data_IF_395151455095
#
_entry.id   IF_395151455095
#
_cell.length_a   1.000
_cell.length_b   1.000
_cell.length_c   1.000
_cell.angle_alpha   90.00
_cell.angle_beta   90.00
_cell.angle_gamma   90.00
#
_symmetry.space_group_name_H-M   'P 1'
#
loop_
_entity.id
_entity.type
_entity.pdbx_description
1 polymer ?
#
# COMPACT_ATOMS: atom_id res chain seq x y z
N UNK A 1 -31.76 -33.79 -26.10
CA UNK A 1 -30.16 -34.34 -26.52
C UNK A 1 -29.36 -33.87 -24.90
N UNK A 2 -28.86 -34.78 -24.22
CA UNK A 2 -27.97 -34.62 -23.03
C UNK A 2 -26.93 -35.34 -23.74
N UNK A 3 -25.27 -34.87 -24.11
CA UNK A 3 -24.54 -35.53 -24.32
C UNK A 3 -24.00 -36.18 -22.76
N UNK A 4 -23.50 -37.31 -22.40
CA UNK A 4 -23.66 -37.57 -21.46
C UNK A 4 -22.01 -37.94 -21.29
N UNK A 5 -21.38 -37.56 -20.25
CA UNK A 5 -19.75 -37.04 -20.55
C UNK A 5 -18.72 -37.93 -19.56
N UNK A 6 -18.49 -38.92 -20.26
CA UNK A 6 -18.22 -40.17 -19.71
C UNK A 6 -16.43 -39.86 -19.04
N UNK A 7 -16.50 -39.38 -18.09
CA UNK A 7 -15.22 -39.09 -16.99
C UNK A 7 -14.27 -40.11 -16.92
N UNK A 8 -14.65 -41.01 -17.09
CA UNK A 8 -13.76 -42.98 -16.89
C UNK A 8 -12.45 -43.16 -17.75
N UNK A 9 -12.60 -42.39 -19.02
CA UNK A 9 -11.84 -42.15 -20.02
C UNK A 9 -10.83 -41.50 -19.72
N UNK A 10 -10.88 -40.57 -18.92
CA UNK A 10 -9.27 -39.78 -18.72
C UNK A 10 -8.34 -40.24 -17.76
N UNK A 11 -8.89 -41.47 -17.04
CA UNK A 11 -7.63 -41.66 -16.27
C UNK A 11 -6.79 -42.43 -16.82
N UNK A 12 -5.44 -41.89 -16.19
CA UNK A 12 -4.14 -42.49 -16.88
C UNK A 12 -3.68 -43.82 -16.31
N UNK A 13 -4.19 -44.57 -15.17
CA UNK A 13 -3.75 -45.66 -14.22
C UNK A 13 -4.33 -46.88 -15.32
N UNK A 14 -4.96 -47.04 -16.33
CA UNK A 14 -5.03 -48.24 -16.89
C UNK A 14 -4.39 -49.05 -16.91
N UNK A 15 -2.74 -48.81 -17.26
CA UNK A 15 -1.67 -49.84 -17.34
C UNK A 15 -1.13 -50.56 -16.00
N UNK A 16 -1.73 -50.58 -15.36
CA UNK A 16 -0.79 -51.53 -14.35
C UNK A 16 -2.41 -52.05 -13.18
N UNK A 17 -3.28 -53.24 -13.98
CA UNK A 17 -4.07 -53.78 -13.45
C UNK A 17 -3.84 -55.46 -14.08
N UNK A 18 -3.10 -56.05 -13.07
CA UNK A 18 -2.70 -57.34 -13.54
C UNK A 18 -4.03 -58.09 -13.87
N UNK A 19 -3.73 -58.72 -15.05
CA UNK A 19 -5.28 -59.60 -15.40
C UNK A 19 -5.26 -61.07 -14.02
N UNK A 20 -5.97 -60.84 -13.56
CA UNK A 20 -6.71 -62.11 -13.13
C UNK A 20 -7.31 -62.17 -11.75
N UNK A 21 -7.83 -60.95 -11.16
CA UNK A 21 -8.36 -60.70 -9.69
C UNK A 21 -9.47 -59.36 -10.32
N UNK A 22 -10.74 -59.95 -9.94
CA UNK A 22 -12.20 -59.08 -9.61
C UNK A 22 -12.32 -58.86 -8.29
N UNK A 23 -11.46 -58.16 -7.51
CA UNK A 23 -11.80 -57.39 -6.37
C UNK A 23 -12.68 -56.88 -6.71
N UNK A 24 -14.13 -57.07 -6.22
CA UNK A 24 -15.13 -56.09 -6.21
C UNK A 24 -15.04 -55.00 -5.30
N UNK A 25 -14.30 -53.81 -5.15
CA UNK A 25 -14.47 -52.64 -4.71
C UNK A 25 -16.03 -52.61 -3.80
N UNK A 26 -16.42 -52.39 -2.56
CA UNK A 26 -17.29 -52.09 -1.97
C UNK A 26 -18.00 -50.58 -2.08
N UNK A 27 -19.09 -50.89 -2.03
CA UNK A 27 -19.62 -49.65 -2.53
C UNK A 27 -19.15 -48.06 -1.34
N UNK A 28 -18.80 -48.58 -0.68
CA UNK A 28 -17.89 -47.95 0.78
C UNK A 28 -16.44 -47.54 0.25
N UNK A 29 -15.33 -48.42 -0.48
CA UNK A 29 -14.11 -47.99 -1.16
C UNK A 29 -14.59 -46.96 -2.00
N UNK A 30 -15.24 -47.06 -2.99
CA UNK A 30 -15.51 -46.04 -4.05
C UNK A 30 -16.00 -44.90 -3.39
N UNK A 31 -16.82 -44.76 -2.56
CA UNK A 31 -17.21 -43.49 -1.54
C UNK A 31 -16.16 -42.92 -0.76
N UNK A 32 -15.42 -43.70 -0.49
CA UNK A 32 -13.75 -43.39 0.12
C UNK A 32 -12.91 -42.21 -0.60
N UNK A 33 -12.56 -43.20 -1.91
CA UNK A 33 -11.71 -42.76 -2.94
C UNK A 33 -12.46 -41.17 -3.76
N UNK A 34 -13.84 -40.80 -3.58
CA UNK A 34 -14.37 -40.03 -4.18
C UNK A 34 -14.19 -38.69 -3.38
N UNK A 35 -14.53 -39.22 -1.91
CA UNK A 35 -14.24 -37.86 -0.61
C UNK A 35 -13.00 -37.56 -0.54
N UNK A 36 -12.15 -38.32 -0.63
CA UNK A 36 -10.68 -38.52 -0.43
C UNK A 36 -9.92 -36.86 -1.70
N UNK A 37 -10.56 -37.29 -2.86
CA UNK A 37 -10.11 -36.57 -3.91
C UNK A 37 -10.12 -35.27 -3.76
N UNK A 38 -12.08 -35.11 -3.30
CA UNK A 38 -12.35 -33.88 -3.06
C UNK A 38 -11.79 -32.90 -1.77
N UNK A 39 -11.50 -33.73 -0.83
CA UNK A 39 -10.63 -33.08 0.37
C UNK A 39 -9.27 -32.77 -0.37
N UNK A 40 -8.72 -33.11 -1.52
CA UNK A 40 -7.40 -32.53 -1.64
C UNK A 40 -7.62 -31.72 -2.71
N UNK A 41 -9.09 -31.34 -3.66
CA UNK A 41 -9.00 -30.01 -4.54
C UNK A 41 -9.90 -29.47 -3.24
N UNK A 42 -10.40 -29.33 -2.63
CA UNK A 42 -10.89 -28.29 -1.27
C UNK A 42 -9.49 -27.68 -0.51
N UNK A 43 -8.67 -28.41 -0.71
CA UNK A 43 -7.54 -27.98 -0.08
C UNK A 43 -6.08 -27.50 -0.79
N UNK A 44 -6.46 -27.50 -2.32
CA UNK A 44 -5.53 -26.81 -2.80
C UNK A 44 -6.37 -25.91 -3.75
N UNK A 45 -6.93 -25.77 -3.50
CA UNK A 45 -7.72 -24.14 -3.88
C UNK A 45 -7.80 -22.85 -3.17
N UNK A 46 -7.53 -23.51 -1.76
CA UNK A 46 -7.04 -22.38 -0.58
C UNK A 46 -6.00 -22.16 -0.24
N UNK A 47 -4.85 -21.97 -0.67
CA UNK A 47 -3.79 -21.94 -0.96
C UNK A 47 -2.99 -21.46 -1.95
N UNK A 48 -3.62 -20.30 -3.26
CA UNK A 48 -2.88 -19.56 -4.47
C UNK A 48 -2.82 -18.14 -3.09
N UNK A 49 -1.34 -17.91 -3.31
CA UNK A 49 -1.03 -16.92 -2.14
C UNK A 49 -1.18 -15.59 -3.30
N UNK A 50 -2.22 -15.10 -2.50
CA UNK A 50 -2.72 -13.61 -3.50
C UNK A 50 -1.40 -12.64 -3.37
N UNK A 51 -0.82 -12.45 -4.59
CA UNK A 51 -0.24 -11.56 -4.25
C UNK A 51 -0.79 -10.00 -4.17
N UNK A 52 0.04 -9.29 -3.43
CA UNK A 52 -0.74 -8.33 -2.80
C UNK A 52 -0.10 -7.00 -3.89
N UNK A 53 1.26 -7.17 -4.34
CA UNK A 53 2.28 -6.63 -5.07
C UNK A 53 1.08 -5.09 -5.84
N UNK A 54 -0.06 -5.88 -6.63
CA UNK A 54 -0.44 -4.77 -7.45
C UNK A 54 -1.75 -3.51 -6.16
N UNK A 55 -1.98 -4.05 -5.60
CA UNK A 55 -2.79 -3.81 -4.66
C UNK A 55 -2.13 -2.64 -3.99
N UNK A 56 -0.90 -2.77 -3.29
CA UNK A 56 -0.14 -1.88 -2.66
C UNK A 56 0.44 -0.51 -3.82
N UNK A 57 0.91 -1.07 -4.36
CA UNK A 57 1.28 -0.10 -6.19
C UNK A 57 -0.10 0.80 -6.40
N UNK A 58 -1.03 0.09 -6.54
CA UNK A 58 -2.58 1.21 -6.80
C UNK A 58 -3.27 2.07 -5.97
N UNK A 59 -2.84 1.21 -4.75
CA UNK A 59 -3.51 2.39 -3.60
C UNK A 59 -2.54 3.38 -2.96
N UNK A 60 -1.05 3.52 -2.94
CA UNK A 60 0.11 4.15 -3.20
C UNK A 60 -0.33 5.43 -4.41
N UNK A 61 -0.75 4.93 -5.19
CA UNK A 61 -1.16 5.69 -6.15
C UNK A 61 -2.20 6.78 -6.06
N UNK A 62 -3.21 6.18 -5.64
CA UNK A 62 -4.37 6.28 -5.14
C UNK A 62 -3.79 7.61 -3.88
N UNK A 63 -3.35 7.30 -3.23
CA UNK A 63 -2.58 8.00 -1.85
C UNK A 63 -1.77 9.84 -2.67
N UNK A 64 -0.75 8.68 -3.74
CA UNK A 64 -0.03 10.26 -4.32
C UNK A 64 -1.01 10.91 -4.56
N UNK A 65 -1.80 11.02 -5.51
CA UNK A 65 -2.79 11.78 -5.70
C UNK A 65 -3.92 12.54 -5.12
N UNK A 66 -4.30 12.00 -4.07
CA UNK A 66 -4.75 12.55 -2.50
C UNK A 66 -4.10 13.49 -2.30
N UNK A 67 -2.90 13.26 -1.92
CA UNK A 67 -1.72 13.73 -1.20
C UNK A 67 -1.85 15.23 -2.31
N UNK A 68 -1.04 15.15 -3.76
CA UNK A 68 -1.30 16.21 -4.20
C UNK A 68 -2.83 17.40 -4.44
N UNK A 69 -3.85 16.68 -3.93
CA UNK A 69 -4.44 17.56 -3.92
C UNK A 69 -4.59 18.40 -2.61
N UNK A 70 -3.77 17.70 -1.63
CA UNK A 70 -4.13 18.24 -0.25
C UNK A 70 -2.64 19.31 -0.44
N UNK A 71 -1.90 19.02 -1.27
CA UNK A 71 -0.33 19.84 -1.18
C UNK A 71 -1.03 21.15 -2.01
N UNK A 72 -1.74 21.23 -3.04
CA UNK A 72 -2.17 22.16 -3.62
C UNK A 72 -3.39 23.62 -2.57
N UNK A 73 -4.01 22.64 -2.10
CA UNK A 73 -4.94 23.39 -0.72
C UNK A 73 -3.65 23.99 0.49
N UNK A 74 -2.57 23.55 0.78
CA UNK A 74 -1.71 23.90 1.56
C UNK A 74 -0.49 24.59 0.96
N UNK A 75 -0.47 24.78 -0.56
CA UNK A 75 0.63 25.95 -1.13
C UNK A 75 -0.57 26.93 -0.94
N UNK A 76 -1.61 26.98 -1.47
CA UNK A 76 -2.70 28.14 -0.64
C UNK A 76 -2.55 28.40 0.42
N UNK A 77 -3.04 28.04 1.91
CA UNK A 77 -2.98 28.48 3.07
C UNK A 77 -1.29 28.79 3.11
N UNK A 78 -0.14 28.25 2.34
CA UNK A 78 0.87 28.68 3.25
C UNK A 78 1.54 30.49 2.44
N UNK A 79 0.87 30.08 1.50
CA UNK A 79 1.16 32.14 0.35
C UNK A 79 0.24 32.95 1.29
N UNK A 80 -0.90 32.36 1.78
CA UNK A 80 -1.73 33.56 2.48
C UNK A 80 -1.43 33.61 3.69
N UNK A 81 -0.23 32.62 4.42
CA UNK A 81 -0.11 32.75 5.68
C UNK A 81 1.18 33.62 5.47
N UNK A 82 1.87 34.02 4.28
CA UNK A 82 3.00 34.70 4.53
C UNK A 82 2.70 35.75 4.07
N UNK A 83 1.76 36.50 3.84
CA UNK A 83 1.53 37.83 3.44
C UNK A 83 2.07 38.20 2.58
N UNK A 84 1.77 39.84 2.09
CA UNK A 84 2.64 40.32 0.76
C UNK A 84 3.91 40.91 1.77
N UNK A 85 4.58 40.00 1.93
CA UNK A 85 5.74 40.39 2.99
C UNK A 85 5.71 40.75 4.35
N UNK A 86 4.53 40.20 5.34
CA UNK A 86 4.48 40.91 6.89
C UNK A 86 4.04 39.66 7.39
N UNK A 87 4.00 38.41 6.87
CA UNK A 87 3.25 37.20 7.18
C UNK A 87 3.43 36.68 8.12
N UNK A 88 3.45 36.11 9.36
CA UNK A 88 3.79 35.29 9.95
C UNK A 88 4.76 33.61 9.75
N UNK A 89 4.23 33.42 8.18
CA UNK A 89 4.19 32.18 7.87
C UNK A 89 4.09 30.84 8.51
N UNK A 90 3.15 31.06 9.80
CA UNK A 90 2.66 30.13 10.74
C UNK A 90 1.92 28.75 9.38
N UNK A 91 1.19 29.28 8.95
CA UNK A 91 0.75 28.16 7.81
C UNK A 91 1.57 27.72 6.91
N UNK A 92 2.68 28.41 6.23
CA UNK A 92 3.95 27.67 5.63
C UNK A 92 4.90 26.43 6.72
N UNK A 93 5.51 27.31 7.54
CA UNK A 93 5.86 26.52 9.39
C UNK A 93 5.09 25.15 9.59
N UNK A 94 3.88 25.33 9.48
CA UNK A 94 2.93 23.65 10.04
C UNK A 94 3.13 22.92 8.86
N UNK A 95 2.53 23.34 8.00
CA UNK A 95 2.68 22.52 6.98
C UNK A 95 3.54 22.04 5.79
N UNK A 96 4.95 22.73 5.72
CA UNK A 96 5.66 22.42 4.99
C UNK A 96 7.27 22.46 5.82
N UNK A 97 7.16 21.97 7.09
CA UNK A 97 8.29 22.57 7.81
C UNK A 97 10.07 21.62 7.61
N UNK A 98 9.66 20.55 6.16
CA UNK A 98 10.88 20.25 6.12
C UNK A 98 11.85 21.32 5.23
N UNK A 99 10.77 21.85 3.91
CA UNK A 99 11.04 23.20 3.16
C UNK A 99 11.46 24.41 3.69
N UNK A 100 10.64 24.54 4.75
CA UNK A 100 11.05 25.79 5.87
C UNK A 100 12.53 25.77 6.20
N UNK A 101 13.11 24.63 6.93
CA UNK A 101 14.24 24.25 7.85
C UNK A 101 14.80 24.36 6.94
N UNK A 102 15.13 23.35 5.56
CA UNK A 102 16.37 23.72 4.39
C UNK A 102 16.54 25.18 4.10
N UNK A 103 15.48 26.08 3.64
CA UNK A 103 15.22 27.61 3.63
C UNK A 103 16.77 28.24 4.61
N UNK A 104 16.76 27.48 5.83
CA UNK A 104 17.53 28.17 6.61
C UNK A 104 19.07 27.42 6.50
N UNK A 105 19.42 26.44 5.75
CA UNK A 105 20.35 26.26 5.37
C UNK A 105 20.84 26.69 4.58
N UNK A 106 20.37 26.41 3.77
CA UNK A 106 20.78 27.40 1.92
C UNK A 106 20.38 28.71 2.40
N UNK A 107 20.27 29.59 3.29
CA UNK A 107 19.34 30.73 3.41
C UNK A 107 18.49 31.42 2.06
N UNK A 108 17.85 30.63 1.22
CA UNK A 108 17.28 31.22 0.07
C UNK A 108 16.16 29.83 0.00
N UNK A 109 15.34 30.84 -0.79
CA UNK A 109 13.63 29.31 -1.44
C UNK A 109 14.50 28.93 -2.94
N UNK A 110 15.44 28.12 -3.01
CA UNK A 110 16.13 27.18 -4.23
C UNK A 110 14.80 26.60 -5.04
N UNK A 111 15.25 25.77 -5.85
CA UNK A 111 14.67 24.70 -6.64
C UNK A 111 14.88 23.29 -5.35
N UNK A 112 15.54 23.04 -4.71
CA UNK A 112 15.67 22.36 -3.42
C UNK A 112 14.42 22.53 -2.60
N UNK A 113 14.09 23.39 -2.28
CA UNK A 113 13.31 23.50 -0.85
C UNK A 113 11.92 23.45 -1.78
N UNK A 114 11.81 23.71 -2.76
CA UNK A 114 10.27 24.12 -3.43
C UNK A 114 10.32 22.36 -3.81
N UNK A 115 11.03 22.04 -4.36
CA UNK A 115 11.23 20.27 -4.41
C UNK A 115 10.53 19.64 -3.32
N UNK A 116 11.54 19.53 -2.36
CA UNK A 116 11.07 18.59 -1.13
C UNK A 116 9.27 19.60 -0.62
N UNK A 117 9.06 20.66 -0.21
CA UNK A 117 8.53 21.38 0.14
C UNK A 117 6.59 20.31 -1.35
N UNK A 118 6.84 20.20 -2.75
CA UNK A 118 5.75 19.56 -3.50
C UNK A 118 5.93 18.34 -3.11
N UNK A 119 6.73 17.30 -3.00
CA UNK A 119 7.15 16.47 -2.88
C UNK A 119 6.32 15.90 -1.63
N UNK A 120 6.48 16.71 -0.64
CA UNK A 120 6.45 16.24 0.82
C UNK A 120 4.77 15.15 1.00
N UNK A 121 3.51 16.19 0.51
CA UNK A 121 2.03 15.34 -0.13
C UNK A 121 1.96 14.11 -0.40
N UNK A 122 2.43 14.28 -1.48
CA UNK A 122 2.41 13.35 -2.56
C UNK A 122 2.85 12.07 -1.62
N UNK A 123 4.41 12.47 -0.94
CA UNK A 123 4.88 11.01 -0.69
C UNK A 123 4.49 10.50 1.12
N UNK A 124 3.71 11.54 1.22
CA UNK A 124 2.16 11.07 2.91
C UNK A 124 1.36 10.36 2.30
N UNK A 125 0.94 10.67 1.18
CA UNK A 125 -0.43 10.50 0.28
C UNK A 125 -0.12 8.92 -0.17
N UNK A 126 1.29 8.33 -0.84
CA UNK A 126 1.20 7.22 -1.06
C UNK A 126 1.99 6.38 0.46
N UNK A 127 2.57 6.69 1.84
CA UNK A 127 2.85 6.18 2.60
C UNK A 127 1.27 5.55 3.56
N UNK A 128 0.79 6.59 3.20
CA UNK A 128 -1.39 6.55 4.04
C UNK A 128 -1.76 5.19 3.02
N UNK A 129 -1.52 5.41 1.68
CA UNK A 129 -2.44 4.43 0.98
C UNK A 129 -1.43 3.01 0.86
N UNK A 130 -0.53 2.94 0.92
CA UNK A 130 0.21 1.99 0.96
C UNK A 130 0.16 0.99 2.08
N UNK A 131 0.27 1.70 3.53
CA UNK A 131 -0.33 1.40 4.98
C UNK A 131 -1.69 0.73 4.73
N UNK A 132 -2.56 1.11 4.12
CA UNK A 132 -3.75 0.91 3.97
C UNK A 132 -4.20 -0.02 3.69
N UNK A 133 -3.33 -0.75 2.19
CA UNK A 133 -3.24 -1.68 1.40
C UNK A 133 -2.47 -2.86 2.42
N UNK A 134 -1.51 -2.72 3.52
CA UNK A 134 -0.74 -3.51 3.82
C UNK A 134 -0.98 -3.53 5.32
N UNK A 135 -2.18 -2.89 5.97
CA UNK A 135 -2.26 -2.84 7.04
C UNK A 135 -1.19 -2.59 8.59
N UNK A 136 -0.33 -1.62 7.65
CA UNK A 136 0.99 -1.75 9.03
C UNK A 136 1.47 0.18 8.34
N UNK A 137 1.16 0.51 9.76
CA UNK A 137 1.13 2.33 9.63
C UNK A 137 2.74 2.60 9.93
N UNK A 138 3.31 1.42 10.42
CA UNK A 138 4.66 1.91 11.18
C UNK A 138 5.79 3.29 9.92
N UNK A 139 5.16 3.11 8.64
CA UNK A 139 6.28 4.29 8.01
C UNK A 139 5.32 5.47 8.00
N UNK A 140 4.02 5.62 8.27
CA UNK A 140 2.96 6.61 8.43
C UNK A 140 3.81 7.39 9.90
N UNK A 141 3.37 6.50 11.05
CA UNK A 141 3.85 7.06 12.33
C UNK A 141 4.95 7.43 12.47
N UNK A 142 6.64 7.10 11.92
CA UNK A 142 7.64 7.81 11.43
C UNK A 142 7.60 9.01 10.88
N UNK A 143 7.06 9.51 9.78
CA UNK A 143 6.73 10.12 9.33
C UNK A 143 5.76 11.28 9.85
N UNK A 144 5.06 10.84 10.38
CA UNK A 144 4.09 11.89 11.46
C UNK A 144 4.99 12.54 12.04
N UNK A 145 5.25 11.75 12.66
CA UNK A 145 6.61 11.95 14.16
C UNK A 145 7.39 13.00 13.85
N UNK A 146 8.25 12.92 12.52
CA UNK A 146 9.68 13.66 11.47
C UNK A 146 9.14 14.83 11.61
N UNK A 147 7.78 15.11 10.76
CA UNK A 147 7.19 16.06 10.62
C UNK A 147 6.44 17.36 11.80
N UNK A 148 5.96 16.39 12.57
CA UNK A 148 5.50 16.99 14.11
C UNK A 148 7.03 17.83 14.91
N UNK A 149 8.03 17.03 14.60
CA UNK A 149 9.74 17.26 15.00
C UNK A 149 9.69 18.53 14.41
N UNK A 150 10.08 18.23 12.56
CA UNK A 150 10.52 19.48 12.40
C UNK A 150 9.48 20.93 12.49
N UNK A 151 8.09 20.58 12.33
CA UNK A 151 7.20 21.76 13.13
C UNK A 151 7.44 22.33 14.13
N UNK A 152 7.42 21.42 15.25
CA UNK A 152 8.02 22.12 16.68
C UNK A 152 9.47 22.74 16.37
N UNK A 153 10.21 22.51 15.28
CA UNK A 153 11.09 23.04 15.04
C UNK A 153 11.70 24.59 14.67
N UNK A 154 10.07 24.16 13.68
CA UNK A 154 9.56 25.81 13.27
C UNK A 154 9.07 26.94 14.54
N UNK A 155 8.67 26.06 15.42
CA UNK A 155 7.57 26.79 16.66
C UNK A 155 8.95 27.50 17.60
N UNK A 156 9.55 26.62 17.65
CA UNK A 156 10.32 27.24 18.79
C UNK A 156 10.81 28.21 19.06
N UNK A 157 11.22 28.79 18.24
CA UNK A 157 12.42 30.11 18.41
C UNK A 157 13.53 29.61 18.69
N UNK A 158 14.13 28.37 18.93
CA UNK A 158 15.30 28.29 18.61
C UNK A 158 16.04 28.54 17.66
N UNK A 159 15.46 28.40 16.42
CA UNK A 159 16.01 29.11 15.17
C UNK A 159 15.60 30.72 15.34
N UNK A 160 17.05 31.12 15.29
CA UNK A 160 16.67 32.44 15.10
C UNK A 160 15.84 33.21 14.04
N UNK A 161 16.01 33.43 13.27
CA UNK A 161 15.30 33.23 11.67
C UNK A 161 14.16 32.88 11.53
N UNK A 162 13.44 32.52 12.69
CA UNK A 162 11.91 32.14 13.01
C UNK A 162 11.58 32.81 14.26
N UNK A 163 12.26 32.97 15.19
CA UNK A 163 12.00 33.87 16.99
C UNK A 163 11.40 35.07 16.62
#
# INVERSE_FOLDING_TARGET
MVANFDWLKLCPLRTLQPRGLNVGYSGAMRRWAARAHLRTIAISMKIVPMDRSPLIHRQGWRGAAMGTLVALAAIVAAVLSGGAGHGSYVAARALFPFSMLLTLLERSIGPIEIGVGLAQFPLYGTLIGSAIATNNYRAVGVAAAAHLAAGLACFSGILSAFA
#
